data_IF_136751633751
#
_entry.id   IF_136751633751
#
_cell.length_a   1.000
_cell.length_b   1.000
_cell.length_c   1.000
_cell.angle_alpha   90.00
_cell.angle_beta   90.00
_cell.angle_gamma   90.00
#
_symmetry.space_group_name_H-M   'P 1'
#
loop_
_entity.id
_entity.type
_entity.pdbx_description
1 polymer ?
#
# COMPACT_ATOMS: atom_id res chain seq x y z
N UNK A 1 -24.44 20.75 -7.81
CA UNK A 1 -25.11 22.30 -7.39
C UNK A 1 -26.38 21.72 -8.25
N UNK A 2 -26.93 21.41 -9.31
CA UNK A 2 -28.24 21.05 -10.03
C UNK A 2 -28.66 19.68 -8.91
N UNK A 3 -28.77 18.79 -8.22
CA UNK A 3 -29.07 18.16 -7.19
C UNK A 3 -29.73 19.06 -6.35
N UNK A 4 -29.10 19.48 -5.81
CA UNK A 4 -29.71 21.19 -4.53
C UNK A 4 -30.70 21.76 -4.96
N UNK A 5 -30.61 22.27 -6.08
CA UNK A 5 -31.62 22.87 -6.74
C UNK A 5 -32.65 22.12 -7.04
N UNK A 6 -32.81 21.21 -7.90
CA UNK A 6 -33.64 20.11 -8.03
C UNK A 6 -34.34 19.63 -6.65
N UNK A 7 -34.20 19.64 -5.18
CA UNK A 7 -34.93 19.41 -4.50
C UNK A 7 -36.10 20.00 -4.08
N UNK A 8 -35.84 21.11 -4.33
CA UNK A 8 -37.41 22.53 -4.27
C UNK A 8 -37.93 22.10 -5.20
N UNK A 9 -37.77 21.52 -6.66
CA UNK A 9 -38.91 21.12 -7.49
C UNK A 9 -39.79 19.55 -6.80
N UNK A 10 -39.17 19.28 -5.91
CA UNK A 10 -39.95 18.03 -5.62
C UNK A 10 -41.26 18.69 -4.64
N UNK A 11 -40.74 19.63 -3.92
CA UNK A 11 -41.62 19.84 -2.90
C UNK A 11 -42.89 20.38 -3.80
N UNK A 12 -43.08 20.85 -5.43
CA UNK A 12 -43.91 21.18 -5.76
C UNK A 12 -44.84 20.07 -6.46
N UNK A 13 -44.29 18.67 -6.12
CA UNK A 13 -44.79 17.55 -6.77
C UNK A 13 -46.10 16.71 -5.46
N UNK A 14 -47.40 16.14 -6.23
CA UNK A 14 -48.40 15.77 -5.57
C UNK A 14 -48.26 14.51 -5.06
N UNK A 15 -47.27 13.91 -4.55
CA UNK A 15 -47.13 12.84 -3.76
C UNK A 15 -47.30 12.68 -2.68
N UNK A 16 -47.63 11.81 -1.74
CA UNK A 16 -47.73 11.41 -0.31
C UNK A 16 -46.34 12.25 0.81
N UNK A 17 -46.75 12.98 1.46
CA UNK A 17 -45.78 13.71 2.59
C UNK A 17 -44.48 13.18 2.92
N UNK A 18 -44.94 11.71 2.80
CA UNK A 18 -43.75 10.91 3.92
C UNK A 18 -42.77 10.73 2.76
N UNK A 19 -43.07 10.24 1.63
CA UNK A 19 -42.28 9.60 0.08
C UNK A 19 -41.41 11.15 -0.22
N UNK A 20 -42.21 12.36 0.09
CA UNK A 20 -41.76 13.38 -0.28
C UNK A 20 -40.41 14.45 0.15
N UNK A 21 -40.79 13.63 1.52
CA UNK A 21 -39.62 14.00 2.63
C UNK A 21 -38.73 13.20 2.82
N UNK A 22 -38.56 11.96 2.30
CA UNK A 22 -38.12 10.87 1.98
C UNK A 22 -36.75 11.12 0.40
N UNK A 23 -37.40 11.76 -0.33
CA UNK A 23 -36.70 12.01 -1.86
C UNK A 23 -36.28 13.31 -1.53
N UNK A 24 -36.87 14.04 -0.98
CA UNK A 24 -36.12 15.52 -0.48
C UNK A 24 -34.75 15.56 0.03
N UNK A 25 -34.72 13.98 1.19
CA UNK A 25 -33.40 13.78 1.83
C UNK A 25 -32.51 13.56 0.99
N UNK A 26 -32.88 12.62 0.68
CA UNK A 26 -32.10 11.74 -0.39
C UNK A 26 -31.24 12.68 -1.66
N UNK A 27 -32.17 13.12 -2.19
CA UNK A 27 -31.52 14.23 -3.26
C UNK A 27 -30.28 15.27 -2.19
N UNK A 28 -30.75 15.62 -1.52
CA UNK A 28 -29.79 16.96 -0.43
C UNK A 28 -28.33 16.08 -0.09
N UNK A 29 -28.83 14.96 0.55
CA UNK A 29 -27.44 14.01 1.39
C UNK A 29 -26.86 13.18 0.15
N UNK A 30 -27.42 13.33 -1.15
CA UNK A 30 -26.00 12.70 -2.35
C UNK A 30 -25.88 14.20 -3.17
N UNK A 31 -26.40 15.50 -2.98
CA UNK A 31 -25.55 16.63 -3.17
C UNK A 31 -24.74 17.03 -2.33
N UNK A 32 -24.93 16.57 -1.31
CA UNK A 32 -23.69 16.97 -0.20
C UNK A 32 -22.34 15.66 -0.45
N UNK A 33 -22.65 14.77 -0.14
CA UNK A 33 -21.62 13.60 -0.65
C UNK A 33 -20.94 13.95 -2.09
N UNK A 34 -21.53 14.26 -3.02
CA UNK A 34 -21.09 14.51 -4.27
C UNK A 34 -20.21 15.81 -4.26
N UNK A 35 -20.66 17.01 -3.48
CA UNK A 35 -19.73 18.02 -3.01
C UNK A 35 -18.13 17.39 -2.53
N UNK A 36 -18.71 17.19 -1.63
CA UNK A 36 -17.42 16.08 -0.58
C UNK A 36 -16.53 15.99 -1.51
N UNK A 37 -16.89 14.63 -2.27
CA UNK A 37 -15.81 14.11 -3.32
C UNK A 37 -15.50 14.78 -4.09
N UNK A 38 -16.46 15.46 -4.94
CA UNK A 38 -15.31 16.69 -6.03
C UNK A 38 -14.15 17.81 -5.05
N UNK A 39 -14.67 17.92 -4.06
CA UNK A 39 -14.03 18.76 -2.84
C UNK A 39 -12.60 18.62 -2.61
N UNK A 40 -12.44 16.50 -2.07
CA UNK A 40 -11.40 15.89 -2.34
C UNK A 40 -10.63 16.01 -3.54
N UNK A 41 -11.06 15.58 -4.72
CA UNK A 41 -10.55 15.21 -5.67
C UNK A 41 -9.67 16.55 -6.39
N UNK A 42 -10.25 17.99 -6.08
CA UNK A 42 -10.04 18.93 -6.96
C UNK A 42 -8.68 19.44 -5.55
N UNK A 43 -9.37 18.95 -4.38
CA UNK A 43 -7.38 19.28 -3.48
C UNK A 43 -6.67 18.72 -3.92
N UNK A 44 -7.09 17.36 -4.48
CA UNK A 44 -5.93 16.34 -4.94
C UNK A 44 -5.12 16.91 -6.18
N UNK A 45 -5.85 17.35 -6.92
CA UNK A 45 -5.18 17.85 -8.28
C UNK A 45 -4.18 19.18 -8.43
N UNK A 46 -5.15 20.10 -7.37
CA UNK A 46 -4.11 21.36 -6.81
C UNK A 46 -2.84 20.77 -6.05
N UNK A 47 -2.94 19.72 -5.38
CA UNK A 47 -1.64 18.78 -4.41
C UNK A 47 -0.60 18.75 -5.20
N UNK A 48 -0.95 17.85 -6.43
CA UNK A 48 -0.34 17.20 -7.40
C UNK A 48 0.84 18.60 -7.97
N UNK A 49 -0.53 19.39 -8.38
CA UNK A 49 0.38 20.73 -9.25
C UNK A 49 1.61 21.36 -8.31
N UNK A 50 0.97 22.07 -7.02
CA UNK A 50 1.77 22.55 -6.18
C UNK A 50 2.94 22.01 -5.61
N UNK A 51 3.43 20.57 -6.09
CA UNK A 51 4.45 19.49 -5.75
C UNK A 51 5.09 19.39 -7.17
N UNK A 52 5.14 20.32 -8.25
CA UNK A 52 5.79 20.58 -9.29
C UNK A 52 7.78 20.99 -8.88
N UNK A 53 8.27 20.36 -9.27
CA UNK A 53 9.77 20.40 -8.55
C UNK A 53 10.34 21.52 -9.87
N UNK A 54 10.15 23.18 -9.85
CA UNK A 54 10.07 24.30 -10.06
C UNK A 54 11.46 23.61 -11.35
N UNK A 55 12.41 22.39 -10.47
CA UNK A 55 13.76 22.11 -11.32
C UNK A 55 13.64 21.12 -12.19
N UNK A 56 12.66 20.69 -12.58
CA UNK A 56 11.93 19.35 -12.83
C UNK A 56 10.17 20.01 -13.83
N UNK A 57 10.72 20.33 -14.11
CA UNK A 57 9.50 20.39 -15.19
C UNK A 57 8.95 19.70 -15.89
N UNK A 58 9.67 18.46 -16.45
CA UNK A 58 9.20 17.29 -16.98
C UNK A 58 8.76 16.27 -15.79
N UNK A 59 9.23 16.57 -15.14
CA UNK A 59 8.64 15.51 -13.66
C UNK A 59 9.59 14.09 -14.14
N UNK A 60 10.26 14.52 -14.82
CA UNK A 60 11.63 13.09 -14.98
C UNK A 60 12.46 13.04 -13.82
N UNK A 61 12.87 11.21 -13.35
CA UNK A 61 13.74 11.05 -12.67
C UNK A 61 15.11 10.61 -13.36
N UNK A 62 16.04 10.58 -12.73
CA UNK A 62 17.43 10.71 -13.01
C UNK A 62 17.32 8.96 -13.48
N UNK A 63 18.53 8.81 -14.26
CA UNK A 63 18.36 7.55 -14.81
C UNK A 63 19.00 6.44 -14.00
N UNK A 64 18.38 5.18 -13.93
CA UNK A 64 18.46 4.15 -12.87
C UNK A 64 19.13 2.80 -13.26
N UNK A 65 19.52 2.08 -12.19
CA UNK A 65 20.16 0.85 -12.72
C UNK A 65 18.48 0.20 -13.62
N UNK A 66 19.11 -0.23 -14.80
CA UNK A 66 18.22 -0.78 -16.15
C UNK A 66 18.54 -2.64 -15.11
N UNK A 67 19.62 -3.02 -15.00
CA UNK A 67 19.84 -4.66 -15.31
C UNK A 67 19.55 -4.81 -13.58
N UNK A 68 18.78 -6.61 -13.83
CA UNK A 68 18.35 -6.63 -12.41
C UNK A 68 20.25 -7.72 -12.20
N UNK A 69 20.13 -7.68 -10.93
CA UNK A 69 21.80 -7.65 -10.46
C UNK A 69 20.80 -8.83 -9.05
N UNK A 70 21.60 -9.72 -9.53
CA UNK A 70 20.82 -10.69 -8.24
C UNK A 70 21.68 -11.62 -7.60
N UNK A 71 22.46 -11.85 -6.48
CA UNK A 71 22.80 -13.21 -5.94
C UNK A 71 22.26 -13.83 -5.12
N UNK A 72 23.37 -14.47 -4.14
CA UNK A 72 22.40 -15.32 -3.07
C UNK A 72 21.89 -14.63 -1.94
N UNK A 73 22.24 -13.21 -1.60
CA UNK A 73 21.97 -12.95 -0.86
C UNK A 73 20.86 -11.54 -1.03
N UNK A 74 20.33 -11.39 -2.51
CA UNK A 74 20.47 -9.66 -2.87
C UNK A 74 18.90 -9.80 -2.60
N UNK A 75 18.37 -8.59 -2.44
CA UNK A 75 16.92 -8.27 -2.32
C UNK A 75 16.93 -7.39 -4.06
N UNK A 76 16.23 -8.11 -4.88
CA UNK A 76 15.68 -7.04 -5.95
C UNK A 76 14.14 -6.15 -6.11
N UNK A 77 14.38 -5.28 -6.13
CA UNK A 77 12.99 -4.09 -6.09
C UNK A 77 12.74 -3.94 -7.45
N UNK A 78 11.66 -4.40 -7.97
CA UNK A 78 11.07 -3.39 -9.89
C UNK A 78 10.78 -1.94 -9.22
N UNK A 79 11.46 -1.64 -10.52
CA UNK A 79 10.86 -0.30 -10.33
C UNK A 79 10.44 0.17 -12.04
N UNK A 80 9.80 1.86 -11.57
CA UNK A 80 9.86 2.51 -12.97
C UNK A 80 9.91 3.92 -12.73
N UNK A 81 10.89 4.43 -13.72
CA UNK A 81 11.11 5.96 -14.14
C UNK A 81 11.08 5.92 -15.35
N UNK A 82 10.61 7.86 -15.24
CA UNK A 82 10.90 8.31 -16.32
C UNK A 82 11.79 9.19 -16.56
N UNK A 83 12.62 9.05 -17.45
CA UNK A 83 13.51 9.51 -18.14
C UNK A 83 13.57 10.25 -19.61
N UNK A 84 13.68 11.09 -20.40
CA UNK A 84 13.79 11.49 -21.53
C UNK A 84 12.82 11.56 -22.24
N UNK A 85 11.57 11.73 -21.69
CA UNK A 85 10.44 11.48 -21.74
C UNK A 85 9.44 10.21 -22.34
N UNK A 86 10.55 9.15 -22.04
CA UNK A 86 10.58 7.66 -22.05
C UNK A 86 10.15 7.41 -20.58
N UNK A 87 9.12 6.06 -20.26
CA UNK A 87 8.90 5.46 -19.40
C UNK A 87 9.75 3.90 -19.39
N UNK A 88 11.08 3.66 -18.34
CA UNK A 88 11.90 2.49 -18.13
C UNK A 88 11.31 1.58 -16.87
N UNK A 89 11.81 0.71 -17.06
CA UNK A 89 11.81 -0.22 -15.74
C UNK A 89 12.92 -0.57 -15.21
N UNK A 90 13.28 -0.49 -14.21
CA UNK A 90 14.84 -0.75 -13.85
C UNK A 90 14.53 -1.58 -12.30
N UNK A 91 15.79 -1.49 -11.58
CA UNK A 91 15.97 -2.12 -10.56
C UNK A 91 16.84 -1.10 -9.39
N UNK A 92 16.07 -1.59 -8.00
CA UNK A 92 16.73 -1.37 -6.83
C UNK A 92 17.17 -2.54 -6.60
N UNK A 93 18.41 -2.65 -6.61
CA UNK A 93 19.38 -3.75 -6.46
C UNK A 93 20.44 -3.84 -5.15
N UNK A 94 19.46 -4.28 -3.99
CA UNK A 94 20.15 -4.51 -2.98
C UNK A 94 21.24 -5.75 -2.83
N UNK A 95 22.39 -5.37 -3.41
CA UNK A 95 23.24 -7.09 -3.68
C UNK A 95 23.64 -7.64 -1.70
N UNK A 96 23.97 -6.35 -1.33
CA UNK A 96 24.76 -7.42 0.05
C UNK A 96 23.74 -6.69 1.40
N UNK A 97 22.46 -7.16 1.77
CA UNK A 97 21.48 -6.68 2.29
C UNK A 97 22.11 -6.94 3.78
N UNK A 98 23.16 -7.11 4.23
CA UNK A 98 23.78 -6.96 5.63
C UNK A 98 24.01 -6.11 6.81
N UNK A 99 23.72 -4.88 5.82
CA UNK A 99 23.42 -3.48 6.71
C UNK A 99 22.35 -3.37 6.95
N UNK A 100 22.00 -2.59 8.03
CA UNK A 100 20.15 -2.30 8.17
C UNK A 100 19.91 -1.08 6.56
N UNK A 101 18.59 -1.42 6.58
CA UNK A 101 18.40 -0.96 6.02
C UNK A 101 17.27 0.30 6.24
N UNK A 102 16.56 1.86 6.19
CA UNK A 102 16.15 2.78 6.63
C UNK A 102 14.96 3.38 4.85
N UNK A 103 13.67 2.52 5.67
CA UNK A 103 12.70 3.00 5.00
C UNK A 103 12.01 3.92 5.24
N UNK A 104 11.88 5.14 4.75
CA UNK A 104 11.16 6.49 5.38
C UNK A 104 10.35 6.68 4.28
N UNK A 105 8.85 7.26 4.89
CA UNK A 105 7.89 7.09 3.87
C UNK A 105 6.36 7.90 4.73
N UNK A 106 5.45 8.43 4.33
CA UNK A 106 4.35 8.68 5.10
C UNK A 106 3.12 7.67 5.16
N UNK A 107 2.18 7.26 6.31
CA UNK A 107 1.36 6.21 6.03
C UNK A 107 0.62 6.35 4.84
N UNK A 108 0.08 5.35 4.16
CA UNK A 108 -0.37 5.11 3.39
C UNK A 108 0.56 5.30 1.85
N UNK A 109 1.88 5.42 1.69
CA UNK A 109 3.03 5.56 0.53
C UNK A 109 3.16 4.09 -0.06
N UNK A 110 2.39 3.08 0.47
CA UNK A 110 2.96 2.06 -0.19
C UNK A 110 4.35 1.45 0.69
N UNK A 111 4.93 1.62 1.35
CA UNK A 111 6.40 0.97 1.71
C UNK A 111 5.95 -0.43 2.23
N UNK A 112 4.95 -1.23 2.85
CA UNK A 112 5.18 -2.31 3.11
C UNK A 112 4.67 -3.22 1.44
N UNK A 113 3.60 -3.09 1.14
CA UNK A 113 3.88 -3.69 -0.50
C UNK A 113 4.72 -3.80 -1.63
N UNK A 114 5.44 -2.52 -1.35
CA UNK A 114 6.60 -1.87 -2.57
C UNK A 114 8.16 -2.68 -2.11
N UNK A 115 8.17 -2.55 -0.93
CA UNK A 115 9.39 -3.03 0.20
C UNK A 115 9.51 -4.28 0.96
N UNK A 116 9.14 -4.21 1.83
CA UNK A 116 8.73 -4.87 2.91
C UNK A 116 8.39 -6.40 2.66
N UNK A 117 6.85 -6.49 1.67
CA UNK A 117 6.64 -7.49 0.96
C UNK A 117 8.03 -8.18 0.20
N UNK A 118 8.24 -7.69 -0.46
CA UNK A 118 9.61 -8.41 -1.35
C UNK A 118 10.52 -8.54 -0.73
N UNK A 119 11.47 -7.97 0.76
CA UNK A 119 12.24 -8.27 1.55
C UNK A 119 11.78 -9.59 2.16
N UNK A 120 10.57 -9.74 2.40
CA UNK A 120 9.91 -11.19 2.86
C UNK A 120 10.38 -12.48 2.61
N UNK A 121 9.46 -12.12 1.26
CA UNK A 121 9.59 -13.31 0.19
C UNK A 121 10.71 -13.57 -0.42
N UNK A 122 11.65 -12.48 -0.71
CA UNK A 122 12.93 -13.20 -1.42
C UNK A 122 14.10 -13.68 -0.97
N UNK A 123 13.79 -13.30 0.50
CA UNK A 123 14.40 -13.85 1.87
C UNK A 123 14.47 -15.09 2.74
N UNK A 124 12.97 -15.50 2.30
CA UNK A 124 12.44 -16.67 2.39
C UNK A 124 12.43 -17.61 1.17
N UNK A 125 12.00 -17.36 0.15
CA UNK A 125 12.37 -17.74 -0.95
C UNK A 125 14.33 -18.42 -0.96
N UNK A 126 15.06 -17.58 -0.62
CA UNK A 126 16.35 -17.99 -0.77
C UNK A 126 16.52 -19.07 0.70
N UNK A 127 15.79 -19.36 1.08
CA UNK A 127 15.78 -20.17 2.49
C UNK A 127 16.67 -19.14 4.00
N UNK A 128 16.56 -17.94 4.21
CA UNK A 128 16.94 -17.95 5.24
C UNK A 128 16.10 -17.45 6.05
N UNK A 129 16.68 -17.58 7.47
CA UNK A 129 15.59 -17.51 8.70
C UNK A 129 15.64 -16.02 8.78
N UNK A 130 13.87 -15.27 9.04
CA UNK A 130 13.36 -14.13 9.15
C UNK A 130 13.16 -14.13 10.81
N UNK A 131 12.82 -13.07 11.26
CA UNK A 131 11.95 -11.93 12.16
C UNK A 131 11.53 -11.30 11.83
N UNK A 132 10.09 -11.21 12.07
CA UNK A 132 9.23 -10.23 11.77
C UNK A 132 8.30 -9.34 12.78
N UNK A 133 8.40 -8.21 12.70
CA UNK A 133 8.06 -7.27 13.76
C UNK A 133 6.61 -6.73 12.72
N UNK A 134 5.39 -7.39 13.43
CA UNK A 134 4.17 -6.96 12.59
C UNK A 134 3.36 -5.82 12.61
N UNK A 135 3.53 -5.35 12.89
CA UNK A 135 2.55 -4.09 13.92
C UNK A 135 1.11 -3.85 13.13
N UNK A 136 0.41 -4.45 12.05
CA UNK A 136 -0.45 -4.88 12.02
C UNK A 136 -1.10 -6.21 11.70
N UNK A 137 -0.89 -6.74 12.90
CA UNK A 137 -0.72 -8.15 12.52
C UNK A 137 -2.68 -8.41 12.26
N UNK A 138 -2.89 -9.56 11.39
CA UNK A 138 -1.82 -10.57 10.33
C UNK A 138 -0.87 -9.93 9.66
N UNK A 139 -1.03 -9.34 8.65
CA UNK A 139 -0.62 -8.87 6.95
C UNK A 139 0.93 -9.16 6.77
N UNK A 140 1.86 -8.77 7.46
CA UNK A 140 2.88 -9.63 6.93
C UNK A 140 3.38 -11.12 7.51
N UNK A 141 2.53 -11.53 8.38
CA UNK A 141 2.67 -13.05 9.22
C UNK A 141 2.08 -13.64 8.05
N UNK A 142 0.82 -13.08 7.81
CA UNK A 142 0.32 -14.00 6.70
C UNK A 142 0.98 -14.39 5.45
N UNK A 143 1.89 -13.28 4.68
CA UNK A 143 2.53 -13.06 3.85
C UNK A 143 4.14 -14.09 3.93
N UNK A 144 4.77 -14.37 5.18
CA UNK A 144 5.74 -15.02 5.51
C UNK A 144 5.10 -16.16 5.55
N UNK A 145 4.26 -16.79 6.11
CA UNK A 145 3.55 -18.55 6.35
C UNK A 145 3.44 -18.70 4.57
N UNK A 146 2.92 -18.27 3.86
CA UNK A 146 2.63 -18.35 2.87
C UNK A 146 3.78 -18.89 2.18
N UNK A 147 4.59 -18.02 2.20
CA UNK A 147 5.99 -17.84 1.17
C UNK A 147 6.84 -19.21 1.68
N UNK A 148 6.98 -19.14 3.54
CA UNK A 148 7.32 -20.47 3.84
C UNK A 148 6.80 -21.93 3.55
N UNK A 149 5.65 -21.95 3.35
CA UNK A 149 4.71 -23.32 2.97
C UNK A 149 5.22 -23.69 1.16
N UNK A 150 5.34 -22.40 0.78
CA UNK A 150 5.44 -22.89 -0.48
C UNK A 150 7.16 -23.33 -0.79
N UNK A 151 8.20 -22.63 -0.27
CA UNK A 151 9.65 -23.14 0.05
C UNK A 151 10.32 -24.24 0.80
N UNK A 152 9.39 -24.58 1.37
CA UNK A 152 9.35 -25.61 2.63
C UNK A 152 11.18 -26.53 2.41
N UNK A 153 10.93 -26.91 0.63
CA UNK A 153 11.88 -27.98 0.16
C UNK A 153 13.59 -26.81 0.10
N UNK A 154 13.55 -25.79 0.24
CA UNK A 154 14.66 -24.69 0.37
C UNK A 154 15.22 -24.83 1.32
N UNK A 155 14.49 -25.67 2.61
CA UNK A 155 15.25 -25.33 3.52
C UNK A 155 15.91 -26.79 4.25
N UNK A 156 17.19 -26.83 4.37
CA UNK A 156 18.12 -28.20 4.39
C UNK A 156 17.52 -28.65 6.08
N UNK A 157 16.60 -28.38 6.60
CA UNK A 157 16.37 -28.92 8.25
C UNK A 157 14.74 -28.18 7.94
N UNK A 158 13.83 -29.29 8.82
CA UNK A 158 12.29 -28.73 9.32
C UNK A 158 12.39 -27.32 9.70
N UNK A 159 11.93 -26.17 9.23
CA UNK A 159 11.58 -24.92 10.03
C UNK A 159 10.19 -24.54 10.44
N UNK A 160 10.28 -24.34 11.42
CA UNK A 160 9.20 -23.46 12.76
C UNK A 160 8.63 -22.41 11.97
N UNK A 161 7.54 -22.21 12.26
CA UNK A 161 7.16 -20.74 12.30
C UNK A 161 6.22 -20.41 13.35
N UNK A 162 7.07 -19.58 14.35
CA UNK A 162 6.45 -19.03 15.63
C UNK A 162 6.20 -18.07 15.51
N UNK A 163 4.98 -17.93 15.71
CA UNK A 163 3.71 -16.50 16.07
C UNK A 163 3.62 -16.32 18.04
N UNK A 164 4.20 -14.54 17.95
CA UNK A 164 4.20 -14.46 19.54
C UNK A 164 3.07 -13.15 19.74
N UNK A 165 1.96 -13.79 19.92
CA UNK A 165 0.74 -12.49 19.79
C UNK A 165 1.04 -11.97 21.13
N UNK A 166 0.87 -10.58 21.23
CA UNK A 166 0.45 -9.92 23.18
C UNK A 166 -1.23 -9.64 23.10
N UNK A 167 -1.60 -9.70 21.95
CA UNK A 167 -3.32 -8.81 22.03
C UNK A 167 -4.11 -9.90 21.72
N UNK A 168 -3.51 -11.10 21.68
CA UNK A 168 -4.62 -12.11 22.07
C UNK A 168 -3.45 -13.66 22.03
N UNK A 169 -3.43 -13.64 23.61
CA UNK A 169 -2.85 -15.00 23.72
C UNK A 169 -3.09 -16.58 23.28
N UNK A 170 -4.22 -16.55 22.66
CA UNK A 170 -4.79 -17.96 21.90
C UNK A 170 -4.06 -18.33 21.16
N UNK A 171 -4.03 -17.25 20.42
CA UNK A 171 -3.16 -17.31 18.86
C UNK A 171 -1.13 -17.19 18.71
N UNK A 172 -0.84 -16.97 20.02
CA UNK A 172 0.45 -17.16 20.63
C UNK A 172 1.26 -18.08 20.58
N UNK A 173 2.23 -18.90 20.24
CA UNK A 173 3.35 -19.40 20.78
C UNK A 173 3.87 -19.29 22.03
N UNK A 174 4.13 -20.17 22.96
CA UNK A 174 4.97 -19.87 24.32
C UNK A 174 6.20 -20.11 23.98
N UNK A 175 7.00 -18.29 24.83
CA UNK A 175 8.34 -18.49 24.68
C UNK A 175 9.49 -18.10 25.95
N UNK A 176 9.86 -18.61 25.97
CA UNK A 176 10.78 -18.74 27.37
C UNK A 176 12.19 -18.32 26.67
N UNK A 177 11.68 -16.51 26.96
CA UNK A 177 13.53 -15.86 26.52
C UNK A 177 14.56 -16.29 27.32
N UNK A 178 14.08 -16.76 28.66
CA UNK A 178 15.21 -17.09 29.45
C UNK A 178 16.21 -18.63 29.88
#
# INVERSE_FOLDING_TARGET
MLLFFGSELLLTARFPVALLTLLYVATVAAGYISLLTAGTWISRLLKNQLMDDVFNDENESFMQERRLIANEYSVNLPTRFRYQRKTYSGWINVINPFRASLILGTPGSGKSYAIINNYIRQQIEKGYAAYIYDFKYPDLSIIAYNQLLKNKDKYAKPVGFYVINFDDPRYSHRCNPL
#
